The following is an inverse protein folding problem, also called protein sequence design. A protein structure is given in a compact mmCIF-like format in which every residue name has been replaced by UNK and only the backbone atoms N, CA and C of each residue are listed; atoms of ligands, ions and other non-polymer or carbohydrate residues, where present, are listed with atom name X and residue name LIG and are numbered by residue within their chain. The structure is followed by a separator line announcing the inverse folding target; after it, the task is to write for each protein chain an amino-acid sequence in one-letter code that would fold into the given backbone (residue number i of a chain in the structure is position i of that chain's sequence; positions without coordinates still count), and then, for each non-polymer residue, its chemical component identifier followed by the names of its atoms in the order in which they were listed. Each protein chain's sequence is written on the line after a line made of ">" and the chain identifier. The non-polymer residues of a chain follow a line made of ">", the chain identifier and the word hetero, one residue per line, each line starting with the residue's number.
data_IF_118270589541
#
_entry.id   IF_118270589541
#
_cell.length_a   1.000
_cell.length_b   1.000
_cell.length_c   1.000
_cell.angle_alpha   90.00
_cell.angle_beta   90.00
_cell.angle_gamma   90.00
#
_symmetry.space_group_name_H-M   'P 1'
#
loop_
_entity.id
_entity.type
_entity.pdbx_description
1 polymer ?
#
# COMPACT_ATOMS: atom_id res chain seq x y z
N UNK A 1 19.80 8.51 6.67
CA UNK A 1 18.68 9.50 8.28
C UNK A 1 17.35 8.65 7.25
N UNK A 2 17.04 7.91 9.11
CA UNK A 2 15.69 7.41 8.62
C UNK A 2 14.35 8.43 9.17
N UNK A 3 12.92 8.16 8.45
CA UNK A 3 12.18 8.77 7.97
C UNK A 3 11.42 9.62 9.79
N UNK A 4 11.79 9.25 10.33
CA UNK A 4 11.22 9.74 11.89
C UNK A 4 12.72 10.62 12.55
N UNK A 5 13.89 10.12 11.64
CA UNK A 5 14.75 11.61 12.42
C UNK A 5 14.40 12.39 10.74
N UNK A 6 14.22 12.60 10.14
CA UNK A 6 13.72 13.43 8.68
C UNK A 6 12.80 14.16 9.18
N UNK A 7 11.78 14.02 9.94
CA UNK A 7 11.03 14.60 10.30
C UNK A 7 10.67 15.30 11.61
N UNK A 8 12.16 15.24 12.76
CA UNK A 8 12.50 15.41 13.40
C UNK A 8 13.35 16.46 13.33
N UNK A 9 14.09 16.39 12.28
CA UNK A 9 14.82 16.88 11.57
C UNK A 9 14.47 18.49 11.22
N UNK A 10 12.80 18.26 10.18
CA UNK A 10 12.17 19.60 9.77
C UNK A 10 11.67 20.11 10.68
N UNK A 11 11.15 19.60 11.75
CA UNK A 11 10.33 19.98 13.12
C UNK A 11 11.29 21.12 13.77
N UNK A 12 12.12 20.98 13.76
CA UNK A 12 13.37 21.38 14.39
C UNK A 12 14.26 22.37 13.61
N UNK A 13 13.78 22.68 12.28
CA UNK A 13 14.64 23.59 11.67
C UNK A 13 16.17 23.03 11.53
N UNK A 14 16.60 22.13 11.83
CA UNK A 14 18.14 21.56 11.58
C UNK A 14 18.34 21.57 10.18
N UNK A 15 17.33 20.40 9.64
CA UNK A 15 17.49 20.51 7.73
C UNK A 15 16.68 21.61 7.03
N UNK A 16 17.66 22.80 6.40
CA UNK A 16 17.20 23.74 5.01
C UNK A 16 15.85 22.62 4.62
N UNK A 17 14.80 23.37 4.87
CA UNK A 17 13.44 22.43 4.09
C UNK A 17 13.61 22.72 2.58
N UNK A 18 13.61 23.99 1.96
CA UNK A 18 14.02 24.95 0.31
C UNK A 18 15.25 23.64 -0.03
N UNK A 19 16.37 23.96 0.54
CA UNK A 19 17.51 22.99 0.14
C UNK A 19 17.05 21.63 -0.23
N UNK A 20 16.37 20.80 0.98
CA UNK A 20 15.84 19.74 0.76
C UNK A 20 14.80 19.19 -0.32
N UNK A 21 14.13 19.95 -0.32
CA UNK A 21 13.33 19.99 -1.61
C UNK A 21 13.60 20.02 -3.00
N UNK A 22 14.63 21.16 -2.73
CA UNK A 22 15.58 21.34 -3.74
C UNK A 22 16.13 19.97 -4.37
N UNK A 23 16.85 19.25 -3.96
CA UNK A 23 17.06 18.31 -3.74
C UNK A 23 16.08 16.56 -4.14
N UNK A 24 15.25 17.01 -3.55
CA UNK A 24 14.64 15.98 -4.20
C UNK A 24 13.84 16.51 -5.61
N UNK A 25 13.73 17.63 -6.24
CA UNK A 25 13.46 18.07 -7.65
C UNK A 25 14.35 17.27 -8.10
N UNK A 26 15.83 17.61 -7.89
CA UNK A 26 16.91 17.73 -9.10
C UNK A 26 16.97 15.50 -9.15
N UNK A 27 16.84 15.08 -7.90
CA UNK A 27 16.36 13.37 -8.30
C UNK A 27 15.14 13.24 -9.32
N UNK A 28 13.74 13.76 -9.39
CA UNK A 28 12.97 13.64 -10.10
C UNK A 28 13.11 13.82 -11.51
N UNK A 29 14.05 15.17 -12.02
CA UNK A 29 13.88 15.50 -12.95
C UNK A 29 15.24 14.64 -13.80
N UNK A 30 16.09 14.26 -12.70
CA UNK A 30 17.17 12.72 -13.38
C UNK A 30 16.56 11.56 -13.81
N UNK A 31 15.94 11.55 -12.90
CA UNK A 31 15.05 9.74 -12.92
C UNK A 31 13.66 9.68 -13.36
N UNK A 32 12.99 10.67 -13.77
CA UNK A 32 11.21 10.92 -13.93
C UNK A 32 11.60 10.04 -15.19
N UNK A 33 12.12 10.45 -16.00
CA UNK A 33 12.07 10.18 -17.34
C UNK A 33 11.99 8.17 -18.37
N UNK A 34 12.89 7.75 -17.08
CA UNK A 34 12.66 6.08 -16.80
C UNK A 34 11.80 5.71 -15.94
N UNK A 35 11.99 6.56 -14.79
CA UNK A 35 10.66 5.74 -13.57
C UNK A 35 9.66 5.89 -14.03
N UNK A 36 9.03 7.18 -14.34
CA UNK A 36 7.76 7.45 -14.35
C UNK A 36 6.54 6.94 -13.42
N UNK A 37 7.06 7.61 -12.70
CA UNK A 37 5.99 7.43 -11.31
C UNK A 37 5.14 8.49 -11.19
N UNK A 38 5.73 9.57 -11.51
CA UNK A 38 4.41 11.07 -11.48
C UNK A 38 3.59 10.91 -12.68
N UNK A 39 2.21 11.41 -12.29
CA UNK A 39 1.39 11.67 -13.44
C UNK A 39 1.71 12.86 -14.68
N UNK A 40 1.92 12.92 -15.29
CA UNK A 40 2.41 14.02 -16.48
C UNK A 40 1.48 15.00 -15.83
N UNK A 41 2.35 16.26 -15.97
CA UNK A 41 1.88 17.49 -15.97
C UNK A 41 0.98 17.84 -14.29
N UNK A 42 1.43 17.05 -13.32
CA UNK A 42 1.14 16.99 -12.14
C UNK A 42 2.04 17.54 -10.71
N UNK A 43 3.94 17.31 -11.17
CA UNK A 43 5.25 17.83 -11.18
C UNK A 43 5.43 18.98 -11.54
N UNK A 44 5.42 20.07 -10.46
CA UNK A 44 5.93 21.84 -10.83
C UNK A 44 7.07 22.18 -9.57
N UNK A 45 8.31 22.04 -10.31
CA UNK A 45 9.31 22.40 -9.35
C UNK A 45 9.32 23.68 -9.18
N UNK A 46 9.13 25.19 -9.72
CA UNK A 46 8.76 26.04 -9.30
C UNK A 46 8.16 26.15 -8.09
N UNK A 47 6.88 25.61 -7.96
CA UNK A 47 5.67 25.55 -7.08
C UNK A 47 5.70 24.86 -5.93
N UNK A 48 6.90 23.93 -6.60
CA UNK A 48 6.98 22.90 -5.03
C UNK A 48 8.30 23.94 -4.59
N UNK A 49 9.16 24.52 -4.76
CA UNK A 49 9.84 24.89 -3.97
C UNK A 49 9.29 26.72 -3.65
N UNK A 50 8.06 27.39 -4.30
CA UNK A 50 7.15 28.09 -3.60
C UNK A 50 6.56 27.62 -1.91
N UNK A 51 5.89 26.57 -2.14
CA UNK A 51 5.48 25.56 -1.00
C UNK A 51 6.41 25.78 -0.42
N UNK A 52 7.52 25.11 -0.20
CA UNK A 52 8.56 24.92 0.70
C UNK A 52 9.11 26.14 1.20
N UNK A 53 9.25 27.09 0.88
CA UNK A 53 9.75 28.72 1.11
C UNK A 53 8.24 29.03 2.00
N UNK A 54 7.13 29.16 2.08
CA UNK A 54 5.78 29.51 2.45
C UNK A 54 6.11 28.73 3.33
N UNK A 55 6.12 27.29 4.01
CA UNK A 55 6.08 26.73 4.80
C UNK A 55 6.97 26.79 5.91
N UNK A 56 8.29 26.88 5.21
CA UNK A 56 9.73 27.33 5.85
C UNK A 56 9.59 28.74 6.72
N UNK A 57 8.62 29.68 6.69
CA UNK A 57 8.30 30.84 7.38
C UNK A 57 7.14 30.46 8.19
N UNK A 58 6.94 29.03 8.58
CA UNK A 58 5.73 28.93 9.46
C UNK A 58 6.51 28.83 10.78
N UNK A 59 5.76 28.80 11.87
CA UNK A 59 5.61 27.69 12.74
C UNK A 59 5.52 26.26 13.12
N UNK A 60 6.38 25.30 13.12
CA UNK A 60 6.46 23.78 12.95
C UNK A 60 5.33 23.16 13.83
N UNK A 61 5.58 24.33 15.49
CA UNK A 61 4.51 23.69 16.58
C UNK A 61 2.59 23.52 15.75
N UNK A 62 2.37 22.32 16.18
CA UNK A 62 1.22 21.63 15.62
C UNK A 62 1.23 21.02 14.54
N UNK A 63 2.46 21.26 13.28
CA UNK A 63 2.17 20.37 12.55
C UNK A 63 3.38 19.32 11.95
N UNK A 64 2.68 17.73 12.70
CA UNK A 64 3.41 16.70 12.83
C UNK A 64 4.32 16.49 11.87
N UNK A 65 3.63 16.91 10.63
CA UNK A 65 4.20 16.44 9.23
C UNK A 65 4.97 17.61 8.82
N UNK A 66 5.64 18.42 9.32
CA UNK A 66 6.03 19.76 8.92
C UNK A 66 7.02 19.77 7.83
N UNK A 67 6.48 19.79 6.85
CA UNK A 67 7.31 20.23 5.06
C UNK A 67 7.54 18.82 4.71
N UNK A 68 7.11 18.03 5.41
CA UNK A 68 7.08 16.68 4.85
C UNK A 68 6.69 16.11 3.19
N UNK A 69 7.50 16.17 2.53
CA UNK A 69 7.75 16.05 0.76
C UNK A 69 6.40 14.16 1.06
N UNK A 70 5.10 14.91 0.02
CA UNK A 70 4.09 13.30 -0.02
C UNK A 70 4.17 13.07 -1.70
N UNK A 71 3.66 11.36 -1.68
CA UNK A 71 2.94 11.55 -3.09
C UNK A 71 1.43 10.89 -2.87
N UNK A 72 1.16 11.34 -3.73
CA UNK A 72 -0.86 10.94 -3.81
C UNK A 72 -1.04 10.29 -5.10
N UNK A 73 -1.42 8.93 -4.87
CA UNK A 73 -2.12 7.94 -5.82
C UNK A 73 -3.05 8.80 -6.57
N UNK A 74 -3.36 8.79 -8.00
CA UNK A 74 -4.11 9.29 -8.75
C UNK A 74 -5.31 8.80 -8.82
N UNK A 75 -6.07 8.06 -7.85
CA UNK A 75 -7.21 8.06 -7.20
C UNK A 75 -7.91 8.57 -6.32
N UNK A 76 -6.85 9.78 -5.63
CA UNK A 76 -7.14 10.59 -4.36
C UNK A 76 -7.21 11.67 -4.82
N UNK A 77 -8.52 12.46 -4.98
CA UNK A 77 -8.72 13.76 -5.26
C UNK A 77 -7.79 14.62 -4.14
N UNK A 78 -6.75 15.87 -4.73
CA UNK A 78 -6.14 17.15 -4.13
C UNK A 78 -6.44 18.10 -4.93
N UNK A 79 -6.79 19.01 -4.27
CA UNK A 79 -6.91 20.18 -4.24
C UNK A 79 -5.48 21.01 -5.30
N UNK A 80 -5.77 21.21 -6.34
CA UNK A 80 -4.41 22.07 -7.19
C UNK A 80 -4.00 20.76 -8.31
N UNK A 81 -4.34 19.55 -8.15
CA UNK A 81 -4.52 18.37 -8.91
C UNK A 81 -5.27 17.77 -9.55
N UNK A 82 -5.48 17.04 -10.99
CA UNK A 82 -6.24 16.17 -11.65
C UNK A 82 -6.33 15.25 -11.11
N UNK A 83 -6.90 14.58 -11.15
CA UNK A 83 -7.48 13.24 -11.30
C UNK A 83 -7.89 12.60 -11.87
N UNK A 84 -7.06 11.45 -12.46
CA UNK A 84 -7.10 11.03 -14.26
C UNK A 84 -6.92 9.26 -14.13
N UNK A 85 -7.13 9.18 -13.02
CA UNK A 85 -7.28 7.35 -12.29
C UNK A 85 -6.34 6.73 -13.71
N UNK A 86 -5.63 7.18 -14.07
CA UNK A 86 -4.78 5.97 -14.99
C UNK A 86 -5.77 5.80 -16.41
N UNK A 87 -6.74 6.53 -16.35
CA UNK A 87 -7.89 6.77 -17.27
C UNK A 87 -8.29 7.53 -18.63
N UNK A 88 -9.19 7.22 -19.30
CA UNK A 88 -8.15 8.13 -21.19
C UNK A 88 -9.71 8.57 -21.09
N UNK A 89 -10.81 8.55 -19.71
CA UNK A 89 -11.69 9.55 -19.38
C UNK A 89 -11.94 10.86 -19.62
N UNK A 90 -12.17 12.30 -19.42
CA UNK A 90 -12.25 13.37 -19.36
C UNK A 90 -11.88 13.54 -17.89
N UNK A 91 -10.55 14.66 -17.60
CA UNK A 91 -10.84 14.68 -16.00
C UNK A 91 -11.75 15.45 -15.32
N UNK A 92 -12.62 15.86 -15.71
CA UNK A 92 -13.72 16.59 -15.38
C UNK A 92 -14.95 15.62 -14.69
N UNK A 93 -14.86 14.60 -15.40
CA UNK A 93 -15.63 13.38 -14.75
C UNK A 93 -14.89 12.77 -13.45
N UNK A 94 -14.12 13.19 -12.92
CA UNK A 94 -13.69 12.74 -11.49
C UNK A 94 -13.41 13.66 -10.25
N UNK A 95 -13.81 15.37 -10.33
CA UNK A 95 -14.10 16.66 -9.83
C UNK A 95 -15.10 16.16 -8.61
N UNK A 96 -14.75 16.51 -7.87
CA UNK A 96 -15.04 16.48 -6.33
C UNK A 96 -14.33 17.06 -5.05
N UNK A 97 -15.05 17.09 -4.26
CA UNK A 97 -13.94 17.42 -2.39
C UNK A 97 -12.58 16.57 -2.37
N UNK A 98 -11.64 17.20 -2.17
CA UNK A 98 -10.36 16.74 -1.89
C UNK A 98 -10.83 15.67 -1.07
N UNK A 99 -10.07 14.27 -0.98
CA UNK A 99 -9.85 13.31 -0.13
C UNK A 99 -9.62 13.57 1.57
N UNK A 100 -10.36 13.43 2.23
CA UNK A 100 -9.85 13.68 3.45
C UNK A 100 -8.71 13.27 3.97
N UNK A 101 -7.93 12.36 3.68
CA UNK A 101 -6.78 11.35 4.27
C UNK A 101 -5.83 12.96 3.87
N UNK A 102 -6.14 13.69 2.38
CA UNK A 102 -5.22 14.09 1.78
C UNK A 102 -4.82 15.77 2.32
N UNK A 103 -6.12 15.93 2.76
CA UNK A 103 -6.47 17.23 3.76
C UNK A 103 -6.04 16.83 5.28
N UNK A 104 -5.94 16.31 5.73
CA UNK A 104 -5.12 15.88 6.98
C UNK A 104 -3.82 16.10 6.73
N UNK A 105 -3.02 15.35 5.84
CA UNK A 105 -1.72 15.54 5.73
C UNK A 105 -1.46 16.59 5.52
N UNK A 106 -2.38 17.81 4.36
CA UNK A 106 -1.70 18.83 4.69
C UNK A 106 -1.67 19.61 5.68
N UNK A 107 -2.90 19.82 6.26
CA UNK A 107 -3.39 20.19 8.01
C UNK A 107 -2.15 19.67 8.85
N UNK A 108 -1.72 19.02 9.18
CA UNK A 108 -0.29 18.35 9.39
C UNK A 108 1.06 19.21 9.02
N UNK A 109 1.07 19.55 7.97
CA UNK A 109 1.86 20.28 7.58
C UNK A 109 2.50 19.40 5.87
N UNK A 110 2.32 18.59 5.76
CA UNK A 110 3.22 17.83 4.40
C UNK A 110 2.73 19.08 3.33
N UNK A 111 3.60 18.29 2.27
CA UNK A 111 3.64 19.25 0.63
C UNK A 111 3.55 18.25 -0.12
N UNK A 112 2.46 18.20 -1.33
CA UNK A 112 2.04 17.09 -1.95
C UNK A 112 2.70 17.31 -3.41
N UNK A 113 4.25 16.80 -3.33
CA UNK A 113 4.74 16.25 -4.61
C UNK A 113 4.08 16.37 -5.92
N UNK A 114 3.20 15.89 -5.90
CA UNK A 114 2.39 14.95 -7.71
C UNK A 114 1.73 14.04 -7.01
N UNK A 115 0.93 14.13 -8.16
CA UNK A 115 0.00 12.98 -8.40
C UNK A 115 0.70 11.28 -8.38
N UNK A 116 0.92 10.28 -8.00
CA UNK A 116 1.72 9.18 -8.36
C UNK A 116 1.10 8.54 -9.37
N UNK A 117 1.25 7.42 -10.23
CA UNK A 117 0.52 6.65 -11.08
C UNK A 117 0.03 5.61 -10.33
N UNK A 118 -0.95 5.25 -11.44
CA UNK A 118 -1.95 4.05 -10.97
C UNK A 118 -2.34 3.22 -12.04
N UNK A 119 -2.50 2.04 -11.87
CA UNK A 119 -3.53 1.11 -13.06
C UNK A 119 -4.69 1.85 -13.00
N UNK A 120 -5.23 1.54 -14.41
CA UNK A 120 -6.39 1.98 -14.62
C UNK A 120 -7.60 2.17 -13.49
N UNK A 121 -8.22 3.10 -12.92
CA UNK A 121 -8.66 2.91 -11.71
C UNK A 121 -8.98 1.70 -10.88
N UNK A 122 -7.04 1.99 -10.53
CA UNK A 122 -6.69 0.79 -9.41
C UNK A 122 -6.77 -0.52 -9.94
N UNK A 123 -7.51 -0.89 -11.07
CA UNK A 123 -7.29 -2.32 -11.91
C UNK A 123 -6.25 -3.05 -12.53
N UNK A 124 -6.53 -3.71 -13.19
CA UNK A 124 -5.04 -4.81 -13.61
C UNK A 124 -4.26 -4.36 -15.06
N UNK A 125 -5.20 -3.33 -15.47
CA UNK A 125 -4.12 -2.38 -16.79
C UNK A 125 -2.75 -1.25 -16.63
N UNK A 126 -1.62 -2.06 -17.02
CA UNK A 126 -0.82 -0.84 -16.04
C UNK A 126 -0.52 0.52 -17.03
N UNK A 127 0.17 1.06 -15.89
CA UNK A 127 0.42 2.16 -16.44
C UNK A 127 2.08 1.72 -16.40
N UNK A 128 2.91 3.10 -17.14
CA UNK A 128 4.29 3.41 -17.93
C UNK A 128 5.02 3.00 -16.73
N UNK A 129 4.86 2.92 -15.47
CA UNK A 129 5.84 2.93 -14.55
C UNK A 129 6.56 1.91 -14.44
N UNK A 130 8.34 2.06 -14.39
CA UNK A 130 9.31 0.81 -14.50
C UNK A 130 9.48 0.94 -12.83
N UNK A 131 10.07 -0.36 -12.60
CA UNK A 131 11.10 -0.85 -11.34
C UNK A 131 12.01 -0.54 -10.76
N UNK A 132 11.70 0.08 -9.81
CA UNK A 132 13.40 1.00 -9.37
C UNK A 132 14.55 0.29 -8.89
N UNK A 133 14.84 -0.78 -8.98
CA UNK A 133 15.45 -1.52 -9.11
C UNK A 133 16.42 -1.80 -10.21
N UNK A 134 14.99 -2.33 -11.31
CA UNK A 134 15.42 -2.78 -12.95
C UNK A 134 14.32 -2.58 -13.32
N UNK A 135 14.76 -1.19 -14.42
CA UNK A 135 13.24 -1.35 -14.94
C UNK A 135 12.99 -1.50 -16.25
N UNK A 136 13.54 -3.08 -16.55
CA UNK A 136 13.55 -4.18 -17.36
C UNK A 136 11.89 -4.87 -16.35
N UNK A 137 11.43 -4.38 -15.63
CA UNK A 137 10.42 -5.23 -14.67
C UNK A 137 9.40 -4.44 -14.15
N UNK A 138 8.35 -4.57 -13.92
CA UNK A 138 6.95 -4.01 -13.51
C UNK A 138 7.24 -3.58 -12.07
N UNK A 139 6.86 -2.77 -11.42
CA UNK A 139 7.12 -2.25 -10.27
C UNK A 139 5.82 -2.71 -9.08
N UNK A 140 5.31 -3.76 -9.48
CA UNK A 140 3.92 -3.77 -9.15
C UNK A 140 2.52 -3.07 -9.55
N UNK A 141 1.36 -2.76 -9.02
CA UNK A 141 0.44 -2.21 -9.36
C UNK A 141 -0.80 -2.90 -8.16
N UNK A 142 -1.69 -1.67 -7.90
CA UNK A 142 -2.16 -0.69 -8.42
C UNK A 142 -0.91 0.68 -8.15
N UNK A 143 -0.84 0.76 -6.81
CA UNK A 143 0.21 1.78 -6.72
C UNK A 143 1.10 1.86 -6.97
N UNK A 144 1.44 1.54 -8.28
CA UNK A 144 2.94 1.85 -9.25
C UNK A 144 3.98 2.87 -8.87
N UNK A 145 3.22 4.13 -9.17
CA UNK A 145 4.11 5.13 -9.10
C UNK A 145 4.31 5.41 -7.48
N UNK A 146 3.24 5.22 -6.65
CA UNK A 146 3.54 5.67 -5.25
C UNK A 146 4.89 4.63 -4.93
N UNK A 147 4.62 3.42 -4.97
CA UNK A 147 5.89 2.60 -4.73
C UNK A 147 7.57 2.68 -5.06
N UNK A 148 7.58 3.14 -6.68
CA UNK A 148 8.30 3.73 -7.12
C UNK A 148 9.08 4.77 -6.89
N UNK A 149 8.31 5.87 -6.71
CA UNK A 149 8.59 7.19 -6.20
C UNK A 149 9.05 7.38 -4.90
N UNK A 150 8.72 6.23 -3.89
CA UNK A 150 9.19 6.18 -2.40
C UNK A 150 10.59 5.32 -2.21
N UNK A 151 10.37 4.48 -3.29
CA UNK A 151 11.61 3.62 -3.37
C UNK A 151 13.00 4.35 -4.17
N UNK A 152 12.51 5.11 -4.90
CA UNK A 152 13.42 6.59 -5.87
C UNK A 152 14.01 7.93 -4.60
N UNK A 153 13.10 7.65 -3.45
CA UNK A 153 13.14 8.95 -2.79
C UNK A 153 12.57 10.22 -3.23
N UNK A 154 11.90 9.92 -4.02
CA UNK A 154 11.04 10.93 -4.63
C UNK A 154 9.97 11.67 -3.54
N UNK A 155 9.71 11.02 -2.49
CA UNK A 155 9.07 11.12 -1.04
C UNK A 155 9.25 10.00 -0.23
N UNK A 156 9.07 10.61 1.19
CA UNK A 156 9.01 9.53 2.38
C UNK A 156 8.36 8.56 2.49
N UNK A 157 6.48 9.34 1.61
CA UNK A 157 5.35 8.81 1.81
C UNK A 157 4.87 8.71 0.50
N UNK A 158 3.82 7.79 0.46
CA UNK A 158 2.93 8.45 -1.18
C UNK A 158 1.85 7.34 0.00
N UNK A 159 0.34 7.73 -0.42
CA UNK A 159 -0.71 7.16 -0.49
C UNK A 159 -0.83 6.02 -1.45
N UNK A 160 -1.91 5.43 -1.29
CA UNK A 160 -1.79 3.65 -2.09
C UNK A 160 -3.82 3.31 -1.79
N UNK A 161 -3.63 2.45 -2.43
CA UNK A 161 -5.16 1.80 -1.95
C UNK A 161 -4.74 0.49 -2.38
N UNK A 162 -5.77 -0.42 -1.43
CA UNK A 162 -5.69 -2.32 -1.68
C UNK A 162 -7.14 -2.66 -1.82
N UNK A 163 -7.53 -3.43 -3.25
CA UNK A 163 -8.44 -3.71 -3.57
C UNK A 163 -8.40 -5.67 -3.16
N UNK A 164 -7.25 -5.76 -3.83
CA UNK A 164 -6.57 -7.19 -3.46
C UNK A 164 -5.12 -7.15 -2.82
N UNK A 165 -4.03 -6.50 -3.42
CA UNK A 165 -2.79 -6.63 -3.38
C UNK A 165 -2.25 -5.34 -3.42
N UNK A 166 -2.55 -4.33 -3.55
CA UNK A 166 -2.35 -2.96 -4.45
C UNK A 166 -1.54 -1.78 -3.77
N UNK A 167 -1.09 -2.46 -2.31
CA UNK A 167 -0.21 -1.76 -1.83
C UNK A 167 0.88 -2.39 -1.49
N UNK A 168 0.16 -4.27 -0.81
CA UNK A 168 1.19 -4.92 -0.19
C UNK A 168 2.50 -5.34 -1.24
N UNK A 169 1.91 -5.63 -2.60
CA UNK A 169 2.47 -6.40 -3.74
C UNK A 169 3.74 -5.29 -4.42
N UNK A 170 3.48 -4.22 -4.54
CA UNK A 170 4.56 -3.02 -5.04
C UNK A 170 5.10 -2.47 -4.05
N UNK A 171 4.93 -2.94 -2.73
CA UNK A 171 5.77 -2.42 -1.87
C UNK A 171 7.12 -3.26 -1.75
N UNK A 172 6.20 -4.97 -2.03
CA UNK A 172 7.18 -5.91 -2.02
C UNK A 172 8.41 -5.60 -3.78
N UNK A 173 7.90 -5.82 -4.45
CA UNK A 173 8.69 -5.28 -6.01
C UNK A 173 9.88 -4.30 -6.13
N UNK A 174 9.29 -3.12 -4.93
CA UNK A 174 10.39 -1.77 -5.22
C UNK A 174 10.87 -2.15 -3.84
N UNK A 175 11.11 -2.61 -2.97
CA UNK A 175 11.64 -2.95 -1.71
C UNK A 175 11.65 -1.46 -0.59
N UNK A 176 9.87 -1.38 -0.65
CA UNK A 176 9.60 -0.53 0.65
C UNK A 176 8.47 -1.09 1.33
N UNK A 177 8.70 -0.09 2.29
CA UNK A 177 7.49 -0.66 3.52
C UNK A 177 6.03 -0.44 2.89
N UNK A 178 4.91 -1.32 2.91
CA UNK A 178 3.26 -1.47 2.48
C UNK A 178 2.75 -1.52 3.90
N UNK A 179 1.92 -0.66 3.79
CA UNK A 179 0.64 -0.63 5.25
C UNK A 179 -0.88 -0.09 4.47
N UNK A 180 -1.21 -1.49 4.94
CA UNK A 180 -2.84 -1.94 4.77
C UNK A 180 -3.18 -1.79 6.31
N UNK A 181 -3.80 -0.86 6.61
CA UNK A 181 -4.71 -0.66 8.24
C UNK A 181 -5.67 -1.73 7.92
N UNK A 182 -6.55 -1.85 8.90
CA UNK A 182 -7.76 -2.38 9.45
C UNK A 182 -8.98 -1.82 8.15
N UNK A 183 -10.02 -2.49 7.76
CA UNK A 183 -11.04 -1.90 6.64
C UNK A 183 -11.72 -0.96 7.58
N UNK A 184 -11.59 0.40 7.19
CA UNK A 184 -12.66 0.93 7.14
C UNK A 184 -11.51 2.00 8.61
N UNK A 185 -10.70 1.57 9.31
CA UNK A 185 -9.86 2.32 9.93
C UNK A 185 -9.54 3.91 9.35
N UNK A 186 -8.96 3.42 8.21
CA UNK A 186 -8.45 5.40 7.35
C UNK A 186 -9.74 5.60 6.55
N UNK A 187 -10.16 6.53 6.33
CA UNK A 187 -10.99 7.15 5.59
C UNK A 187 -11.12 6.85 4.25
N UNK A 188 -11.81 6.64 3.05
CA UNK A 188 -11.76 6.45 1.70
C UNK A 188 -12.69 7.22 0.98
N UNK A 189 -13.10 8.82 2.03
CA UNK A 189 -13.74 9.77 1.71
C UNK A 189 -12.64 10.53 0.35
N UNK A 190 -13.62 11.04 -0.78
CA UNK A 190 -12.33 11.43 -1.62
C UNK A 190 -11.97 10.94 -2.18
N UNK A 191 -11.96 9.84 -2.35
CA UNK A 191 -11.74 8.47 -3.10
C UNK A 191 -11.96 8.11 -4.21
N UNK A 192 -11.95 7.91 -5.75
CA UNK A 192 -12.40 6.94 -6.54
C UNK A 192 -12.25 5.41 -6.30
N UNK A 193 -13.45 5.15 -5.85
CA UNK A 193 -13.75 3.77 -5.45
C UNK A 193 -13.45 2.40 -6.52
N UNK A 194 -12.85 1.56 -6.20
CA UNK A 194 -12.71 0.86 -6.97
C UNK A 194 -14.10 -0.48 -6.83
N UNK A 195 -13.91 -0.89 -5.43
CA UNK A 195 -15.17 -1.44 -4.93
C UNK A 195 -15.04 -1.27 -3.22
N UNK A 196 -16.13 -0.87 -2.98
CA UNK A 196 -16.58 -0.13 -2.06
C UNK A 196 -16.49 -1.08 -0.21
N UNK A 197 -16.34 -2.51 -0.65
CA UNK A 197 -16.30 -3.01 0.48
C UNK A 197 -15.21 -4.05 0.74
N UNK A 198 -13.93 -3.87 -0.45
CA UNK A 198 -13.01 -3.78 -0.64
C UNK A 198 -11.78 -2.93 -0.01
N UNK A 199 -12.22 -1.89 -0.43
CA UNK A 199 -10.94 -0.97 -0.72
C UNK A 199 -10.65 -0.37 0.28
N UNK A 200 -9.13 -0.67 0.75
CA UNK A 200 -8.56 -0.02 1.98
C UNK A 200 -7.36 0.99 1.24
N UNK A 201 -7.58 2.54 2.23
CA UNK A 201 -6.57 3.15 2.23
C UNK A 201 -5.49 3.48 2.93
N UNK A 202 -4.43 2.94 2.10
CA UNK A 202 -2.90 2.95 3.34
C UNK A 202 -1.99 3.65 2.47
N UNK A 203 -0.71 3.26 2.74
CA UNK A 203 0.37 4.26 2.22
C UNK A 203 1.79 3.10 2.19
N UNK A 204 2.67 3.92 1.43
CA UNK A 204 4.04 2.99 1.78
C UNK A 204 4.82 4.33 1.84
N UNK A 205 5.90 3.95 2.49
CA UNK A 205 7.21 4.51 3.36
C UNK A 205 8.70 3.98 3.14
N UNK A 206 9.78 5.03 3.40
CA UNK A 206 10.74 4.15 3.07
C UNK A 206 11.00 3.01 4.19
N UNK A 207 10.86 3.72 5.47
CA UNK A 207 11.09 2.25 6.43
C UNK A 207 10.00 2.54 7.60
N UNK A 208 9.90 1.81 8.69
CA UNK A 208 9.05 1.75 9.42
C UNK A 208 9.35 2.75 10.73
N UNK A 209 9.93 3.36 10.68
CA UNK A 209 10.64 4.35 12.11
C UNK A 209 9.58 5.33 12.47
N UNK A 210 9.02 6.03 11.23
CA UNK A 210 7.77 7.02 11.18
C UNK A 210 6.26 6.39 10.99
N UNK A 211 5.89 4.98 11.18
CA UNK A 211 4.71 4.45 11.07
C UNK A 211 3.98 5.22 12.68
N UNK A 212 4.10 5.09 13.51
CA UNK A 212 3.33 6.34 14.65
C UNK A 212 3.23 7.52 14.20
N UNK A 213 4.08 8.45 13.53
CA UNK A 213 3.73 9.64 13.04
C UNK A 213 2.64 9.68 11.87
N UNK A 214 2.52 9.09 11.05
CA UNK A 214 1.53 8.95 9.93
C UNK A 214 0.14 8.12 10.48
N UNK A 215 0.55 7.17 11.55
CA UNK A 215 -0.80 6.68 11.99
C UNK A 215 -1.42 7.88 13.31
N UNK A 216 -0.91 8.33 13.69
CA UNK A 216 -1.54 9.77 14.41
C UNK A 216 -2.51 10.88 13.46
N UNK A 217 -1.91 10.75 12.45
CA UNK A 217 -2.64 11.58 11.61
C UNK A 217 -3.54 11.06 10.87
N UNK A 218 -3.51 9.79 10.47
CA UNK A 218 -4.65 9.12 9.67
C UNK A 218 -5.23 8.45 10.43
N UNK A 219 -5.57 7.89 11.47
CA UNK A 219 -6.18 7.15 12.30
C UNK A 219 -6.74 7.86 13.27
N UNK A 220 -7.87 7.94 13.84
CA UNK A 220 -8.33 8.09 14.56
C UNK A 220 -8.76 7.52 15.69
N UNK A 221 -8.13 8.33 17.23
CA UNK A 221 -8.07 7.41 18.15
C UNK A 221 -6.82 6.58 18.29
N UNK A 222 -5.66 7.08 17.33
CA UNK A 222 -4.75 5.71 17.45
C UNK A 222 -4.02 6.35 18.71
N UNK A 223 -3.47 5.30 19.30
CA UNK A 223 -3.03 5.19 21.11
C UNK A 223 -1.43 5.34 20.96
N UNK A 224 -0.64 4.68 19.73
CA UNK A 224 0.61 4.75 19.64
C UNK A 224 1.07 3.69 20.83
N UNK A 225 1.79 3.00 19.85
CA UNK A 225 2.17 1.68 20.34
C UNK A 225 3.73 1.98 20.16
N UNK A 226 5.02 1.10 21.19
CA UNK A 226 6.28 0.96 21.32
C UNK A 226 6.63 -0.46 21.28
N UNK A 227 7.48 -0.98 20.32
CA UNK A 227 8.38 -2.28 20.65
C UNK A 227 8.45 -1.99 21.99
N UNK A 228 8.52 -1.58 22.64
CA UNK A 228 8.69 -1.88 24.62
C UNK A 228 7.85 -2.35 25.00
N UNK A 229 6.66 -2.00 24.43
CA UNK A 229 5.33 -2.40 25.38
C UNK A 229 4.32 -3.88 24.41
N UNK A 230 5.02 -4.21 23.94
CA UNK A 230 4.87 -5.51 23.55
C UNK A 230 5.32 -6.48 24.13
N UNK A 231 4.61 -7.76 24.80
CA UNK A 231 5.14 -8.91 25.55
C UNK A 231 6.35 -9.56 24.99
N UNK A 232 6.92 -9.75 26.05
CA UNK A 232 8.52 -10.70 25.59
C UNK A 232 8.19 -11.89 24.70
N UNK A 233 7.63 -12.56 24.97
CA UNK A 233 7.31 -14.02 24.52
C UNK A 233 6.01 -13.82 23.35
N UNK A 234 6.66 -13.82 22.32
CA UNK A 234 5.98 -13.10 20.80
C UNK A 234 6.19 -14.78 19.70
N UNK A 235 5.09 -14.94 19.35
CA UNK A 235 4.91 -15.57 18.66
C UNK A 235 3.80 -15.35 17.07
N UNK A 236 4.52 -15.93 16.36
CA UNK A 236 3.90 -15.60 14.98
C UNK A 236 3.71 -17.18 14.10
N UNK A 237 2.73 -16.74 13.53
CA UNK A 237 2.05 -17.84 13.07
C UNK A 237 2.19 -17.92 11.28
N UNK A 238 2.42 -18.76 10.99
CA UNK A 238 2.95 -19.53 9.13
C UNK A 238 1.70 -19.71 8.83
N UNK A 239 0.66 -19.48 7.98
CA UNK A 239 -0.14 -19.88 7.42
C UNK A 239 -0.27 -21.43 6.92
N UNK A 240 -1.33 -22.40 7.16
CA UNK A 240 -0.86 -23.98 6.69
C UNK A 240 -1.59 -23.77 5.43
N UNK A 241 -2.01 -24.97 4.13
CA UNK A 241 -2.50 -25.23 3.40
C UNK A 241 -2.61 -24.73 2.23
N UNK A 242 -3.35 -24.65 0.97
CA UNK A 242 -3.40 -24.01 -0.46
C UNK A 242 -2.91 -23.06 -0.65
N UNK A 243 -3.43 -22.16 -0.02
CA UNK A 243 -2.87 -20.48 0.09
C UNK A 243 -0.88 -20.38 -0.10
N UNK A 244 -0.63 -20.90 1.23
CA UNK A 244 0.99 -20.88 1.33
C UNK A 244 1.88 -21.36 -0.16
N UNK A 245 1.39 -22.88 -0.79
CA UNK A 245 1.48 -22.80 -2.02
C UNK A 245 1.32 -22.26 -3.31
N UNK A 246 0.97 -21.05 -3.17
CA UNK A 246 0.60 -19.87 -4.59
C UNK A 246 2.29 -19.78 -4.44
N UNK A 247 2.79 -19.44 -3.24
CA UNK A 247 3.90 -18.78 -3.85
C UNK A 247 5.25 -19.79 -4.19
N UNK A 248 6.24 -19.52 -5.22
CA UNK A 248 7.22 -20.19 -6.17
C UNK A 248 8.04 -20.84 -4.96
N UNK A 249 8.54 -22.11 -5.79
CA UNK A 249 9.36 -22.58 -4.90
C UNK A 249 10.95 -21.87 -4.11
N UNK A 250 10.91 -20.63 -5.03
CA UNK A 250 12.23 -19.87 -4.42
C UNK A 250 11.99 -19.02 -3.43
N UNK A 251 10.72 -18.35 -3.68
CA UNK A 251 10.02 -17.52 -2.67
C UNK A 251 9.98 -17.88 -1.24
N UNK A 252 9.42 -19.24 -1.39
CA UNK A 252 9.44 -20.03 0.08
C UNK A 252 10.53 -20.52 0.84
N UNK A 253 11.59 -20.80 -0.59
CA UNK A 253 13.30 -20.86 0.31
C UNK A 253 13.59 -19.46 0.68
N UNK A 254 13.19 -18.44 0.60
CA UNK A 254 13.76 -17.31 1.10
C UNK A 254 12.94 -17.01 2.36
N UNK A 255 11.18 -17.50 2.05
CA UNK A 255 11.07 -17.08 3.04
C UNK A 255 11.47 -18.12 4.39
N UNK A 256 11.89 -19.43 4.12
CA UNK A 256 12.22 -20.26 5.35
C UNK A 256 13.55 -19.67 5.69
N UNK A 257 13.97 -19.07 4.86
CA UNK A 257 15.24 -18.16 5.51
C UNK A 257 15.14 -16.96 6.45
N UNK A 258 13.65 -16.32 6.24
CA UNK A 258 13.63 -15.20 7.42
C UNK A 258 12.72 -15.58 8.47
N UNK A 259 12.34 -16.51 8.16
CA UNK A 259 11.63 -17.80 8.98
C UNK A 259 12.68 -17.86 10.58
N UNK A 260 13.36 -18.29 10.07
CA UNK A 260 15.07 -18.62 10.79
C UNK A 260 15.77 -17.47 11.42
N UNK A 261 15.88 -16.56 10.96
CA UNK A 261 16.19 -15.37 11.38
C UNK A 261 15.07 -14.89 12.27
N UNK A 262 14.08 -14.82 12.14
CA UNK A 262 13.35 -14.39 13.04
C UNK A 262 12.97 -15.57 14.51
N UNK A 263 13.23 -16.93 14.49
CA UNK A 263 13.56 -17.57 15.55
C UNK A 263 14.88 -17.06 16.15
N UNK A 264 15.71 -17.14 15.36
CA UNK A 264 17.35 -16.67 15.94
C UNK A 264 17.51 -15.38 16.54
N UNK A 265 16.50 -14.72 16.52
CA UNK A 265 15.91 -13.15 17.62
C UNK A 265 15.15 -13.77 18.46
N UNK A 266 14.92 -14.61 18.56
CA UNK A 266 13.74 -14.92 20.08
C UNK A 266 12.31 -14.87 19.86
N UNK A 267 11.99 -14.86 18.30
CA UNK A 267 10.14 -14.76 18.24
C UNK A 267 10.04 -16.35 18.00
N UNK A 268 8.76 -16.92 18.69
CA UNK A 268 8.62 -18.18 18.47
C UNK A 268 7.86 -18.13 16.84
N UNK A 269 7.86 -19.12 15.97
CA UNK A 269 7.42 -19.46 14.65
C UNK A 269 6.29 -20.64 14.62
N UNK A 270 5.38 -20.71 14.88
CA UNK A 270 3.74 -21.71 14.79
C UNK A 270 3.63 -21.42 13.50
N UNK A 271 3.20 -23.01 13.01
CA UNK A 271 1.99 -23.61 12.54
C UNK A 271 0.72 -23.01 12.90
N UNK A 272 -0.06 -22.58 11.60
CA UNK A 272 -1.26 -21.73 12.10
C UNK A 272 -2.55 -22.52 11.14
N UNK A 273 -3.16 -23.41 10.86
CA UNK A 273 -3.96 -23.64 10.26
C UNK A 273 -5.22 -22.86 9.84
N UNK A 274 -5.07 -21.90 9.00
CA UNK A 274 -5.81 -21.01 8.37
C UNK A 274 -6.02 -20.76 7.04
N UNK A 275 -7.05 -20.61 6.28
CA UNK A 275 -7.23 -20.25 4.91
C UNK A 275 -7.58 -21.64 4.39
N UNK A 276 -8.62 -22.99 5.14
CA UNK A 276 -8.70 -23.81 4.43
C UNK A 276 -9.29 -23.50 3.27
N UNK A 277 -10.32 -23.15 3.15
CA UNK A 277 -11.42 -22.37 1.75
C UNK A 277 -11.02 -21.62 1.10
N UNK A 278 -9.46 -21.43 0.89
CA UNK A 278 -8.46 -20.30 -0.14
C UNK A 278 -9.30 -19.98 -1.18
N UNK A 279 -9.61 -21.12 -2.01
CA UNK A 279 -10.60 -21.22 -3.12
C UNK A 279 -11.80 -20.62 -3.30
N UNK A 280 -12.39 -20.98 -1.88
CA UNK A 280 -14.21 -20.55 -2.26
C UNK A 280 -13.76 -18.70 -1.88
N UNK A 281 -12.57 -18.39 -0.75
CA UNK A 281 -12.35 -16.75 -0.51
C UNK A 281 -12.28 -16.20 -1.95
N UNK A 282 -11.26 -16.87 -2.88
CA UNK A 282 -10.66 -15.88 -3.95
C UNK A 282 -11.64 -15.45 -4.95
N UNK A 283 -12.49 -17.07 -5.35
CA UNK A 283 -13.70 -17.08 -5.92
C UNK A 283 -14.87 -15.81 -5.54
N UNK A 284 -15.20 -15.55 -4.07
CA UNK A 284 -15.96 -14.84 -3.96
C UNK A 284 -15.39 -13.57 -3.91
N UNK A 285 -14.43 -13.06 -3.16
CA UNK A 285 -13.37 -12.10 -3.77
C UNK A 285 -13.60 -11.32 -5.25
N UNK A 286 -13.26 -12.53 -6.23
CA UNK A 286 -13.62 -12.19 -7.65
C UNK A 286 -15.25 -11.39 -7.93
N UNK A 287 -15.94 -12.20 -7.27
CA UNK A 287 -17.14 -11.81 -7.28
C UNK A 287 -17.67 -10.36 -7.14
N UNK A 288 -17.81 -10.50 -5.82
CA UNK A 288 -17.72 -9.15 -4.92
C UNK A 288 -17.50 -8.12 -6.00
N UNK A 289 -15.76 -8.29 -6.00
CA UNK A 289 -15.02 -6.51 -6.59
C UNK A 289 -15.55 -6.29 -8.49
N UNK A 290 -15.65 -7.24 -8.58
CA UNK A 290 -16.51 -7.05 -10.08
C UNK A 290 -17.72 -7.04 -9.86
N UNK A 291 -18.56 -7.05 -8.90
CA UNK A 291 -20.36 -6.50 -9.05
C UNK A 291 -20.13 -4.71 -8.50
N UNK A 292 -19.25 -4.50 -7.96
CA UNK A 292 -19.06 -3.45 -7.18
C UNK A 292 -18.73 -2.72 -7.92
N UNK A 293 -17.31 -2.91 -8.83
CA UNK A 293 -16.76 -2.30 -10.38
C UNK A 293 -17.87 -1.92 -11.11
N UNK A 294 -18.74 -2.80 -10.80
CA UNK A 294 -19.57 -2.42 -12.38
C UNK A 294 -20.92 -1.43 -11.73
N UNK A 295 -21.17 -1.45 -10.80
CA UNK A 295 -21.93 -0.15 -9.31
C UNK A 295 -21.29 1.02 -9.78
N UNK A 296 -20.11 1.16 -9.44
CA UNK A 296 -18.95 2.17 -9.40
C UNK A 296 -19.38 3.28 -10.90
N UNK A 297 -18.90 1.81 -11.92
CA UNK A 297 -18.39 2.38 -13.25
C UNK A 297 -19.78 2.84 -14.04
N UNK A 298 -21.47 2.13 -13.44
CA UNK A 298 -22.68 2.35 -13.79
C UNK A 298 -22.35 3.50 -15.31
N UNK A 299 -22.40 4.65 -14.81
CA UNK A 299 -23.05 5.78 -15.63
C UNK A 299 -21.56 6.23 -16.47
N UNK A 300 -20.34 5.96 -16.25
CA UNK A 300 -19.20 6.05 -17.02
C UNK A 300 -19.30 5.55 -17.90
N UNK A 301 -19.08 4.11 -17.89
CA UNK A 301 -19.10 3.57 -18.66
C UNK A 301 -20.25 3.38 -20.00
N UNK A 302 -21.47 3.65 -19.56
CA UNK A 302 -22.73 3.90 -20.33
C UNK A 302 -22.33 4.97 -21.18
N UNK A 303 -21.66 5.70 -21.44
CA UNK A 303 -21.94 6.94 -21.79
C UNK A 303 -20.17 7.21 -21.96
N UNK A 304 -19.24 6.32 -21.97
CA UNK A 304 -17.49 6.31 -22.33
C UNK A 304 -17.47 4.98 -22.83
N UNK A 305 -18.06 4.06 -22.82
CA UNK A 305 -17.51 2.77 -22.91
C UNK A 305 -16.03 2.72 -23.93
N UNK A 306 -15.96 2.91 -25.14
CA UNK A 306 -15.15 2.73 -25.89
C UNK A 306 -14.14 3.78 -25.62
N UNK A 307 -13.57 4.49 -24.48
CA UNK A 307 -12.47 5.02 -23.45
C UNK A 307 -11.52 4.05 -22.48
N UNK A 308 -12.85 2.66 -22.06
CA UNK A 308 -11.91 1.52 -21.03
C UNK A 308 -11.03 1.28 -21.87
N UNK A 309 -10.26 0.14 -21.28
CA UNK A 309 -9.40 -0.57 -21.74
C UNK A 309 -9.78 -1.82 -21.83
N UNK A 310 -9.93 -3.07 -23.03
CA UNK A 310 -10.73 -4.16 -23.07
C UNK A 310 -11.06 -4.75 -21.75
N UNK A 311 -10.01 -5.24 -20.99
CA UNK A 311 -9.69 -6.03 -19.81
C UNK A 311 -10.61 -5.32 -18.83
N UNK A 312 -10.72 -3.71 -18.41
CA UNK A 312 -11.74 -3.18 -17.80
C UNK A 312 -13.60 -3.64 -18.34
N UNK A 313 -13.97 -3.23 -19.35
CA UNK A 313 -14.78 -3.63 -20.17
C UNK A 313 -15.08 -4.77 -19.34
N UNK A 314 -14.61 -5.74 -20.03
CA UNK A 314 -14.73 -7.30 -19.34
C UNK A 314 -15.52 -7.75 -18.16
N UNK A 315 -14.49 -7.13 -16.86
CA UNK A 315 -14.33 -7.17 -15.69
C UNK A 315 -16.37 -6.10 -15.68
N UNK A 316 -16.40 -5.35 -15.58
CA UNK A 316 -17.68 -4.45 -15.61
C UNK A 316 -18.60 -5.12 -15.68
N UNK A 317 -18.72 -5.60 -17.37
CA UNK A 317 -19.70 -6.76 -17.89
C UNK A 317 -20.03 -7.76 -17.24
N UNK A 318 -18.78 -8.55 -16.55
CA UNK A 318 -18.93 -9.62 -15.82
C UNK A 318 -20.00 -9.49 -14.86
N UNK A 319 -19.53 -8.10 -14.19
CA UNK A 319 -19.90 -7.55 -12.61
C UNK A 319 -21.61 -7.66 -12.62
N UNK A 320 -21.71 -6.96 -13.99
CA UNK A 320 -23.01 -7.10 -13.93
C UNK A 320 -24.01 -7.92 -14.23
N UNK A 321 -23.59 -9.03 -14.15
CA UNK A 321 -24.06 -10.74 -13.64
C UNK A 321 -24.03 -11.37 -12.86
N UNK A 322 -23.52 -10.46 -11.66
CA UNK A 322 -23.43 -10.90 -10.25
C UNK A 322 -25.23 -10.60 -9.88
N UNK A 323 -25.50 -11.50 -9.14
CA UNK A 323 -27.20 -11.58 -8.41
C UNK A 323 -26.85 -11.09 -6.82
N UNK A 324 -27.44 -10.28 -7.25
CA UNK A 324 -27.43 -9.29 -5.87
C UNK A 324 -27.75 -9.54 -4.93
N UNK A 325 -28.54 -11.02 -4.53
CA UNK A 325 -28.95 -11.61 -3.10
C UNK A 325 -27.19 -12.56 -2.87
N UNK A 326 -27.19 -12.78 -3.34
CA UNK A 326 -25.72 -13.67 -3.87
C UNK A 326 -24.33 -12.42 -3.58
N UNK A 327 -24.01 -11.31 -4.25
CA UNK A 327 -23.45 -10.25 -3.59
C UNK A 327 -23.40 -10.02 -1.86
N UNK A 328 -24.79 -9.88 -1.72
CA UNK A 328 -24.71 -9.40 -0.04
C UNK A 328 -24.22 -10.90 0.56
N UNK A 329 -24.96 -11.46 0.50
CA UNK A 329 -24.43 -13.39 1.25
C UNK A 329 -23.00 -13.04 1.14
N UNK A 330 -21.75 -12.68 -0.02
CA UNK A 330 -20.75 -13.36 -0.23
C UNK A 330 -20.42 -11.84 0.76
N UNK A 331 -20.30 -10.74 0.98
CA UNK A 331 -20.71 -9.60 1.54
C UNK A 331 -20.27 -9.60 3.33
N UNK A 332 -21.66 -10.22 3.47
CA UNK A 332 -21.67 -10.50 5.06
C UNK A 332 -20.60 -11.60 5.75
N UNK A 333 -20.58 -12.85 4.35
CA UNK A 333 -19.71 -14.22 4.44
C UNK A 333 -17.78 -13.86 5.11
N UNK A 334 -17.90 -12.76 4.68
CA UNK A 334 -16.35 -11.75 4.79
C UNK A 334 -16.15 -12.02 6.66
N UNK A 335 -17.41 -11.51 7.07
CA UNK A 335 -17.19 -10.74 8.47
C UNK A 335 -17.12 -12.45 9.17
N UNK A 336 -17.46 -13.41 8.74
CA UNK A 336 -17.55 -15.08 9.62
C UNK A 336 -16.07 -15.62 8.91
N UNK A 337 -15.81 -14.89 8.37
CA UNK A 337 -14.48 -15.66 7.81
C UNK A 337 -12.98 -14.70 8.45
N UNK A 338 -13.48 -13.58 8.88
CA UNK A 338 -12.55 -12.59 9.65
C UNK A 338 -12.81 -13.33 10.89
N UNK A 339 -13.56 -13.63 11.84
CA UNK A 339 -13.95 -14.10 13.02
C UNK A 339 -13.01 -15.65 13.39
N UNK A 340 -13.37 -16.14 12.36
CA UNK A 340 -13.37 -17.37 12.13
C UNK A 340 -11.31 -17.60 12.20
N UNK A 341 -11.04 -16.83 10.88
CA UNK A 341 -9.64 -16.86 11.24
C UNK A 341 -9.20 -16.06 12.18
N UNK A 342 -9.37 -15.07 12.91
CA UNK A 342 -8.89 -14.61 14.68
C UNK A 342 -9.24 -15.62 15.54
N UNK A 343 -10.17 -16.24 15.71
CA UNK A 343 -10.38 -17.38 16.75
C UNK A 343 -8.90 -18.79 16.18
N UNK A 344 -8.63 -19.20 15.48
CA UNK A 344 -7.76 -19.95 14.11
C UNK A 344 -6.30 -19.04 15.27
N UNK A 345 -6.36 -17.72 14.97
CA UNK A 345 -4.82 -17.29 15.64
C UNK A 345 -5.29 -17.16 16.98
N UNK A 346 -5.82 -17.30 17.76
CA UNK A 346 -5.73 -17.60 19.29
C UNK A 346 -6.19 -18.86 19.82
N UNK A 347 -6.68 -19.91 19.50
CA UNK A 347 -6.02 -21.36 19.39
C UNK A 347 -4.79 -21.67 19.19
N UNK A 348 -4.29 -20.64 18.08
CA UNK A 348 -2.75 -21.37 17.69
C UNK A 348 -1.72 -20.40 18.76
N UNK A 349 -2.35 -19.26 19.49
CA UNK A 349 -1.84 -18.23 20.65
C UNK A 349 -0.78 -17.93 19.19
N UNK A 350 -1.03 -16.96 18.59
CA UNK A 350 -0.11 -16.11 17.42
C UNK A 350 -0.82 -14.76 17.80
N UNK A 351 0.31 -14.09 17.85
CA UNK A 351 0.51 -12.47 17.94
C UNK A 351 -0.20 -11.97 16.65
N UNK A 352 0.27 -12.23 15.33
CA UNK A 352 0.28 -11.89 14.07
C UNK A 352 0.43 -13.15 13.38
N UNK A 353 0.20 -13.30 11.82
CA UNK A 353 0.83 -14.12 10.68
C UNK A 353 1.34 -13.29 10.06
N UNK A 354 2.74 -14.45 9.61
CA UNK A 354 3.63 -14.47 8.36
C UNK A 354 3.40 -14.51 7.06
N UNK A 355 3.74 -14.30 6.33
CA UNK A 355 3.70 -15.20 4.51
C UNK A 355 4.44 -14.18 3.66
N UNK A 356 5.01 -14.96 2.44
CA UNK A 356 5.13 -14.18 1.32
C UNK A 356 4.18 -12.98 1.11
N UNK A 357 5.16 -11.50 0.72
CA UNK A 357 4.55 -10.59 0.69
C UNK A 357 4.47 -10.17 -1.40
N UNK A 358 4.74 -11.57 -1.66
CA UNK A 358 3.95 -11.80 -3.20
C UNK A 358 4.46 -13.00 -3.75
N UNK A 359 4.11 -13.39 -4.83
CA UNK A 359 4.36 -14.76 -5.79
C UNK A 359 5.63 -15.19 -5.60
N UNK A 360 6.52 -14.53 -6.19
CA UNK A 360 7.86 -14.32 -6.06
C UNK A 360 8.48 -13.25 -6.28
N UNK A 361 9.92 -12.86 -6.79
CA UNK A 361 10.03 -11.53 -7.59
C UNK A 361 9.40 -10.42 -8.33
N UNK A 362 9.42 -9.62 -8.94
CA UNK A 362 8.46 -8.79 -9.83
C UNK A 362 9.19 -9.34 -10.95
N UNK A 363 8.00 -10.02 -11.92
CA UNK A 363 8.18 -10.23 -13.36
C UNK A 363 8.80 -9.48 -14.05
N UNK A 364 9.46 -9.62 -15.36
CA UNK A 364 9.56 -9.02 -16.22
C UNK A 364 9.11 -8.37 -17.07
N UNK A 365 9.20 -6.97 -17.94
CA UNK A 365 7.83 -6.73 -18.53
C UNK A 365 7.28 -5.32 -17.70
N UNK A 366 6.64 -4.81 -17.87
CA UNK A 366 5.45 -4.09 -17.49
C UNK A 366 3.99 -3.87 -17.92
N UNK A 367 4.12 -4.83 -19.01
CA UNK A 367 2.51 -5.46 -19.24
C UNK A 367 1.65 -5.74 -17.84
N UNK A 368 2.05 -6.40 -16.82
CA UNK A 368 1.92 -6.99 -16.08
C UNK A 368 1.88 -6.20 -14.62
N UNK A 369 0.88 -6.53 -13.58
CA UNK A 369 1.51 -6.19 -12.26
C UNK A 369 1.43 -7.26 -11.39
N UNK A 370 2.29 -8.47 -11.66
CA UNK A 370 1.81 -9.70 -11.24
C UNK A 370 0.58 -10.00 -10.59
N UNK A 371 1.21 -11.51 -9.90
CA UNK A 371 -0.14 -12.06 -9.20
C UNK A 371 -0.12 -11.53 -7.92
N UNK A 372 -1.53 -10.83 -7.32
CA UNK A 372 -1.78 -10.32 -5.74
C UNK A 372 -2.38 -11.47 -4.75
N UNK A 373 -2.58 -12.86 -5.42
CA UNK A 373 -2.85 -13.80 -4.45
C UNK A 373 -2.24 -13.71 -3.38
N UNK A 374 -1.48 -13.37 -2.81
CA UNK A 374 -0.62 -13.85 -1.63
C UNK A 374 -1.02 -12.39 -0.49
N UNK A 375 -1.54 -11.38 -1.32
CA UNK A 375 -2.15 -10.38 -0.48
C UNK A 375 -3.75 -10.50 -0.58
N UNK A 376 -4.41 -11.33 -1.22
CA UNK A 376 -6.20 -11.21 -1.50
C UNK A 376 -6.29 -11.64 0.10
N UNK A 377 -6.07 -12.90 0.74
CA UNK A 377 -7.13 -13.25 1.82
C UNK A 377 -6.87 -12.12 3.13
N UNK A 378 -6.09 -10.98 3.05
CA UNK A 378 -5.84 -9.79 3.93
C UNK A 378 -6.59 -9.29 3.70
N UNK A 379 -7.05 -8.59 2.41
CA UNK A 379 -7.88 -7.07 1.64
C UNK A 379 -9.30 -8.13 2.11
N UNK A 380 -9.75 -9.56 1.54
CA UNK A 380 -11.14 -9.86 1.79
C UNK A 380 -11.51 -9.91 3.04
N UNK A 381 -10.20 -10.44 4.32
CA UNK A 381 -10.86 -10.61 6.08
C UNK A 381 -11.06 -8.69 5.91
N UNK A 382 -10.41 -8.32 5.59
CA UNK A 382 -10.50 -6.60 6.22
C UNK A 382 -8.93 -6.36 7.05
N UNK A 383 -8.47 -7.54 7.62
CA UNK A 383 -7.21 -7.76 8.70
C UNK A 383 -6.17 -6.59 7.66
N UNK A 384 -5.33 -5.54 9.19
CA UNK A 384 -4.53 -5.19 9.13
C UNK A 384 -3.62 -5.84 8.46
N UNK A 385 -2.48 -4.98 7.89
CA UNK A 385 -1.62 -5.70 7.15
C UNK A 385 -0.04 -4.37 6.89
N UNK A 386 1.23 -5.58 7.08
CA UNK A 386 2.45 -4.35 7.12
C UNK A 386 3.45 -5.53 5.82
N UNK A 387 3.65 -4.75 4.89
CA UNK A 387 4.35 -5.19 3.64
C UNK A 387 6.31 -4.96 4.70
N UNK A 388 7.02 -6.04 4.64
CA UNK A 388 8.68 -5.24 5.17
C UNK A 388 9.20 -5.71 4.00
N UNK A 389 10.06 -5.20 3.17
CA UNK A 389 11.18 -5.05 2.47
C UNK A 389 12.23 -6.05 2.86
N UNK A 390 12.54 -7.00 2.33
CA UNK A 390 14.39 -7.92 2.34
C UNK A 390 14.98 -7.29 1.48
N UNK A 391 15.87 -6.40 1.85
CA UNK A 391 16.59 -5.86 0.75
C UNK A 391 17.94 -6.46 0.63
N UNK A 392 17.79 -6.03 -0.53
CA UNK A 392 18.35 -7.51 -1.33
C UNK A 392 20.09 -6.54 -1.80
N UNK A 393 21.04 -7.51 -1.49
CA UNK A 393 22.34 -7.07 -1.88
C UNK A 393 22.18 -6.51 -3.41
N UNK A 394 22.81 -5.50 -3.49
CA UNK A 394 23.19 -4.89 -5.23
C UNK A 394 23.02 -5.74 -6.30
N UNK A 395 22.71 -6.80 -6.44
CA UNK A 395 22.54 -7.67 -7.67
C UNK A 395 20.93 -8.63 -7.64
N UNK A 396 20.58 -8.84 -6.86
CA UNK A 396 18.99 -9.40 -6.63
C UNK A 396 18.05 -8.31 -7.01
N UNK A 397 16.65 -8.64 -7.32
CA UNK A 397 15.49 -8.00 -7.24
C UNK A 397 14.81 -8.10 -6.04
N UNK A 398 13.87 -7.22 -5.67
CA UNK A 398 13.55 -6.83 -4.28
C UNK A 398 12.95 -8.07 -4.00
N UNK A 399 12.11 -8.59 -2.63
CA UNK A 399 11.35 -9.26 -2.32
C UNK A 399 10.88 -9.05 -0.84
N UNK A 400 10.14 -9.79 -0.27
CA UNK A 400 9.49 -9.41 1.26
C UNK A 400 8.67 -10.19 1.66
N UNK A 401 8.38 -9.98 3.23
CA UNK A 401 7.10 -10.67 3.83
C UNK A 401 5.99 -9.69 4.51
N UNK A 402 4.73 -10.15 4.30
CA UNK A 402 3.57 -9.66 4.59
C UNK A 402 3.54 -9.92 6.25
N UNK A 403 3.61 -8.86 6.92
CA UNK A 403 2.82 -9.03 8.66
C UNK A 403 1.43 -9.29 8.52
N UNK A 404 0.49 -9.66 9.05
CA UNK A 404 -1.06 -9.69 9.22
C UNK A 404 -1.31 -9.77 10.97
N UNK A 405 -2.29 -8.46 11.07
CA UNK A 405 -2.78 -8.51 12.21
C UNK A 405 -3.84 -9.00 12.70
N UNK A 406 -3.77 -8.24 13.68
CA UNK A 406 -5.84 -9.12 13.82
C UNK A 406 -6.74 -7.80 13.58
N UNK A 407 -7.91 -7.78 13.63
CA UNK A 407 -8.70 -6.37 13.14
C UNK A 407 -9.01 -5.31 13.68
N UNK A 408 -8.75 -4.37 13.55
CA UNK A 408 -8.64 -3.40 14.56
C UNK A 408 -7.21 -3.07 16.05
N UNK A 409 -6.77 -4.28 15.70
CA UNK A 409 -5.26 -4.08 16.33
C UNK A 409 -4.32 -3.74 15.32
N UNK A 410 -4.03 -2.39 15.04
CA UNK A 410 -3.22 -1.99 14.09
C UNK A 410 -1.67 -1.56 14.68
N UNK A 411 -2.31 -0.92 15.77
CA UNK A 411 -1.20 -0.61 16.86
C UNK A 411 -0.35 -1.41 16.84
N UNK A 412 -0.48 -2.42 17.36
CA UNK A 412 -0.22 -3.75 17.98
C UNK A 412 0.69 -4.52 16.56
N UNK A 413 0.08 -4.59 15.83
CA UNK A 413 0.90 -4.47 14.69
C UNK A 413 2.23 -3.98 13.89
N UNK A 414 1.50 -2.65 13.83
CA UNK A 414 2.55 -1.75 13.50
C UNK A 414 3.81 -2.11 14.61
N UNK A 415 3.91 -1.88 15.91
CA UNK A 415 4.78 -2.22 16.81
C UNK A 415 5.53 -2.90 16.36
N UNK A 416 5.13 -4.05 16.58
CA UNK A 416 5.84 -5.52 16.28
C UNK A 416 6.38 -5.46 14.55
N UNK A 417 5.86 -4.82 13.79
CA UNK A 417 6.38 -4.68 12.38
C UNK A 417 8.19 -3.86 12.29
N UNK A 418 7.80 -2.86 13.56
CA UNK A 418 8.82 -2.12 13.64
C UNK A 418 10.08 -3.04 14.17
N UNK A 419 10.18 -3.59 15.40
CA UNK A 419 10.40 -4.30 16.05
C UNK A 419 11.65 -5.02 14.71
N UNK A 420 10.72 -6.03 14.19
CA UNK A 420 11.28 -6.67 13.09
C UNK A 420 11.97 -6.68 12.09
N UNK A 421 11.41 -5.66 11.98
CA UNK A 421 12.23 -5.00 10.33
C UNK A 421 13.59 -4.75 10.51
N UNK A 422 14.32 -4.87 11.35
CA UNK A 422 15.60 -4.52 11.63
C UNK A 422 16.66 -5.93 11.75
N UNK A 423 15.43 -6.87 12.01
CA UNK A 423 16.09 -8.30 11.45
C UNK A 423 15.14 -9.16 10.50
N UNK A 424 14.75 -8.43 9.35
CA UNK A 424 14.43 -9.15 8.59
C UNK A 424 15.04 -8.37 7.22
N UNK A 425 16.73 -9.16 7.59
CA UNK A 425 17.65 -8.79 6.41
C UNK A 425 17.93 -10.25 6.28
N UNK A 426 18.09 -10.39 4.44
CA UNK A 426 18.72 -11.39 3.78
C UNK A 426 19.73 -10.99 3.17
N UNK A 427 20.89 -11.57 3.72
CA UNK A 427 22.22 -11.67 2.80
C UNK A 427 22.24 -12.40 1.80
N UNK A 428 21.48 -12.14 0.66
CA UNK A 428 21.66 -13.18 -0.26
C UNK A 428 22.78 -14.48 -0.45
#
# INVERSE_FOLDING_TARGET
>A
MNTADLIAALQQKKLNLVEYVSEICDRIEREESTLQAIVPGTYDREALLSQATECSLRDPDNQPLYGLPIGVKDIFRADGYPTTCGSRLPVETFRGTESHVVTLLKEAGAIVVGKTITTEFAAFHPGPTTNPANPLHTPGGSSSGSAAGVAKGYFPFAFGSQTIGSIARPATFCGVVGVKPSYGRVSAEGVIEYSRTMDHVGWLCEDTSALNHFSQVLINNWRGLSAETLPANRSIGVPEGPYIGCASALELQRFAKILDQLKEFGISIVPCPVLEYFETIRSEHQQIIMAELSDVHRDWFADHQELYSEALAELIVAGQKVDRQELARMVEARKQVRSALMQRMDEAGVDALIAPGAVDVAPRGIESTGDPVMNLPWTYTGLPSVSLPCRPTSATMPHGVQLIGRFNQDEELFALADLIASHVRIDA
#
